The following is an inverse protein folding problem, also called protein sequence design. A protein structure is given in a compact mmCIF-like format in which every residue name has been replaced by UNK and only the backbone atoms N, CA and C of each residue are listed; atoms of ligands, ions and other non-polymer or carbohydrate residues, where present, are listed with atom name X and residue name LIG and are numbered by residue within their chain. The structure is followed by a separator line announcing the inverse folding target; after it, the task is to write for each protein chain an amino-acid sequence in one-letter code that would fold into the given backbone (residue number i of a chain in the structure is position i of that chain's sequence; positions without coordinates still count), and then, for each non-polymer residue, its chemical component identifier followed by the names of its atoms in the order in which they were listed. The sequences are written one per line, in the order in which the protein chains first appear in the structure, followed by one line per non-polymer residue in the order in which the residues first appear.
data_IF_929196549081
#
_entry.id   IF_929196549081
#
_cell.length_a   1.000
_cell.length_b   1.000
_cell.length_c   1.000
_cell.angle_alpha   90.00
_cell.angle_beta   90.00
_cell.angle_gamma   90.00
#
_symmetry.space_group_name_H-M   'P 1'
#
loop_
_entity.id
_entity.type
_entity.pdbx_description
1 polymer ?
#
# COMPACT_ATOMS: atom_id res chain seq x y z
N UNK A 1 7.09 -22.57 38.13
CA UNK A 1 7.62 -21.56 37.52
C UNK A 1 7.23 -20.99 35.87
N UNK A 2 6.07 -20.49 35.38
CA UNK A 2 5.88 -20.59 34.14
C UNK A 2 6.67 -19.90 33.43
N UNK A 3 7.69 -21.03 32.38
CA UNK A 3 8.52 -19.95 31.38
C UNK A 3 7.48 -18.93 30.60
N UNK A 4 8.18 -17.35 30.85
CA UNK A 4 7.54 -16.85 29.65
C UNK A 4 8.28 -17.05 28.33
N UNK A 5 7.61 -17.57 27.77
CA UNK A 5 8.13 -17.95 25.82
C UNK A 5 8.02 -17.04 25.34
N UNK A 6 7.79 -15.29 25.72
CA UNK A 6 7.96 -14.25 24.99
C UNK A 6 9.17 -14.31 23.94
N UNK A 7 9.51 -15.11 23.41
CA UNK A 7 10.01 -15.37 22.68
C UNK A 7 9.96 -13.92 21.44
N UNK A 8 10.73 -12.66 21.44
CA UNK A 8 10.54 -11.97 20.95
C UNK A 8 10.88 -12.02 19.71
N UNK A 9 9.66 -12.42 18.72
CA UNK A 9 10.11 -12.88 17.11
C UNK A 9 10.93 -11.47 16.89
N UNK A 10 12.46 -12.15 16.84
CA UNK A 10 13.34 -11.40 15.83
C UNK A 10 13.25 -11.55 14.78
N UNK A 11 12.12 -10.36 14.02
CA UNK A 11 11.66 -10.46 12.65
C UNK A 11 12.76 -10.64 11.76
N UNK A 12 13.17 -11.64 10.73
CA UNK A 12 13.88 -11.37 10.14
C UNK A 12 13.93 -10.72 8.77
N UNK A 13 14.75 -10.31 7.71
CA UNK A 13 14.60 -9.52 6.62
C UNK A 13 14.11 -10.02 5.86
N UNK A 14 13.27 -9.18 5.09
CA UNK A 14 11.77 -10.16 4.34
C UNK A 14 12.93 -10.50 2.75
N UNK A 15 13.19 -11.53 2.14
CA UNK A 15 13.65 -12.37 0.79
C UNK A 15 12.98 -10.59 -0.23
N UNK A 16 13.91 -9.73 -0.94
CA UNK A 16 13.76 -8.89 -2.02
C UNK A 16 12.79 -9.25 -2.70
N UNK A 17 12.42 -10.26 -3.26
CA UNK A 17 11.39 -10.51 -3.96
C UNK A 17 9.61 -10.17 -3.35
N UNK A 18 9.94 -11.56 -2.25
CA UNK A 18 8.70 -11.44 -1.74
C UNK A 18 8.42 -9.80 -1.50
N UNK A 19 9.28 -8.96 -0.83
CA UNK A 19 9.33 -7.23 -0.75
C UNK A 19 8.62 -6.79 -1.71
N UNK A 20 9.15 -7.17 -3.21
CA UNK A 20 8.61 -6.33 -4.01
C UNK A 20 7.56 -6.95 -4.59
N UNK A 21 6.63 -8.11 -4.55
CA UNK A 21 5.09 -8.37 -3.95
C UNK A 21 4.61 -7.64 -3.35
N UNK A 22 4.94 -7.79 -2.34
CA UNK A 22 3.93 -6.95 -1.25
C UNK A 22 4.10 -5.44 -1.80
N UNK A 23 4.84 -4.68 -1.87
CA UNK A 23 5.22 -3.29 -2.77
C UNK A 23 4.13 -3.34 -3.66
N UNK A 24 4.05 -3.84 -4.71
CA UNK A 24 3.00 -4.16 -5.66
C UNK A 24 1.65 -4.06 -5.40
N UNK A 25 1.29 -4.76 -4.04
CA UNK A 25 -0.10 -4.80 -3.85
C UNK A 25 -0.59 -3.25 -2.55
N UNK A 26 0.37 -3.43 -1.89
CA UNK A 26 -0.12 -2.34 -0.79
C UNK A 26 0.69 -0.91 -0.99
N UNK A 27 1.77 -0.48 -1.74
CA UNK A 27 2.69 0.90 -1.93
C UNK A 27 2.50 1.45 -3.46
N UNK A 28 2.27 0.19 -3.92
CA UNK A 28 2.78 1.07 -5.59
C UNK A 28 1.83 1.33 -6.25
N UNK A 29 0.68 2.00 -5.90
CA UNK A 29 -1.03 2.53 -5.96
C UNK A 29 -0.96 3.62 -6.11
N UNK A 30 -2.13 4.54 -7.42
CA UNK A 30 -2.66 6.09 -7.55
C UNK A 30 -3.63 6.01 -6.33
N UNK A 31 -3.40 6.73 -5.28
CA UNK A 31 -4.75 7.77 -4.67
C UNK A 31 -5.62 8.99 -5.57
N UNK A 32 -6.62 8.82 -5.36
CA UNK A 32 -7.71 9.97 -5.79
C UNK A 32 -7.71 10.92 -4.91
N UNK A 33 -7.39 12.38 -5.34
CA UNK A 33 -6.85 13.44 -4.44
C UNK A 33 -8.43 13.98 -3.93
N UNK A 34 -9.80 14.02 -4.50
CA UNK A 34 -11.33 14.08 -4.02
C UNK A 34 -11.77 12.95 -3.33
N UNK A 35 -11.30 11.56 -3.37
CA UNK A 35 -12.19 10.81 -2.72
C UNK A 35 -11.37 9.72 -1.58
N UNK A 36 -9.65 9.57 -1.86
CA UNK A 36 -9.06 8.74 -1.20
C UNK A 36 -8.88 7.75 -1.80
N UNK A 37 -9.90 7.45 -3.22
CA UNK A 37 -9.90 5.67 -3.10
C UNK A 37 -8.23 5.17 -3.77
N UNK A 38 -7.83 4.10 -3.69
CA UNK A 38 -6.80 3.35 -3.84
C UNK A 38 -7.40 2.89 -5.37
N UNK A 39 -6.22 3.08 -6.31
CA UNK A 39 -6.38 2.90 -7.71
C UNK A 39 -4.95 2.31 -8.23
N UNK A 40 -4.79 1.66 -9.42
CA UNK A 40 -4.14 1.00 -9.95
C UNK A 40 -2.85 2.04 -10.58
N UNK A 41 -1.63 1.86 -10.19
CA UNK A 41 -0.65 2.64 -10.76
C UNK A 41 -0.93 3.50 -12.32
N UNK A 42 -1.65 2.44 -13.06
CA UNK A 42 -1.45 3.08 -14.31
C UNK A 42 -3.17 4.15 -14.88
N UNK A 43 -3.46 4.04 -13.32
CA UNK A 43 -4.59 4.59 -13.50
C UNK A 43 -4.56 6.10 -13.39
N UNK A 44 -5.58 6.59 -14.96
CA UNK A 44 -5.45 8.09 -15.15
C UNK A 44 -6.39 8.67 -14.93
N UNK A 45 -8.04 8.35 -14.42
CA UNK A 45 -8.79 8.81 -13.63
C UNK A 45 -9.51 7.61 -12.61
N UNK A 46 -9.99 8.26 -11.81
CA UNK A 46 -10.42 7.99 -10.48
C UNK A 46 -11.75 6.84 -10.84
N UNK A 47 -11.99 5.49 -10.63
CA UNK A 47 -13.16 4.96 -10.78
C UNK A 47 -14.52 4.91 -10.08
N UNK A 48 -14.31 5.92 -9.08
CA UNK A 48 -15.53 6.16 -8.30
C UNK A 48 -16.66 7.19 -9.11
N UNK A 49 -17.90 6.98 -8.99
CA UNK A 49 -18.91 7.90 -9.47
C UNK A 49 -18.90 8.94 -8.78
N UNK A 50 -18.61 8.88 -7.20
CA UNK A 50 -18.88 10.37 -6.42
C UNK A 50 -17.79 11.21 -6.52
N UNK A 51 -16.83 11.24 -6.82
CA UNK A 51 -15.72 12.16 -7.48
C UNK A 51 -15.83 12.46 -8.65
N UNK A 52 -16.74 12.38 -9.16
CA UNK A 52 -17.26 12.57 -10.92
C UNK A 52 -16.15 11.87 -11.67
N UNK A 53 -15.18 10.54 -11.31
CA UNK A 53 -14.37 9.98 -12.21
C UNK A 53 -13.45 10.85 -12.37
N UNK A 54 -13.05 12.33 -11.50
CA UNK A 54 -11.58 12.89 -11.53
C UNK A 54 -10.35 12.35 -12.05
N UNK A 55 -9.58 12.76 -12.47
CA UNK A 55 -8.58 12.64 -13.08
C UNK A 55 -7.24 13.45 -12.25
N UNK A 56 -7.75 13.78 -10.64
CA UNK A 56 -6.90 14.11 -10.30
C UNK A 56 -6.29 13.23 -8.93
N UNK A 57 -5.25 12.42 -9.86
CA UNK A 57 -4.70 12.03 -9.07
C UNK A 57 -3.01 12.02 -8.25
N UNK A 58 -2.76 11.51 -7.72
CA UNK A 58 -1.40 11.38 -6.89
C UNK A 58 -0.85 10.12 -6.72
N UNK A 59 0.81 9.46 -6.67
CA UNK A 59 1.21 8.60 -6.50
C UNK A 59 0.78 8.44 -4.63
N UNK A 60 0.82 6.92 -4.08
CA UNK A 60 0.76 7.08 -2.74
C UNK A 60 2.30 7.05 -2.05
N UNK A 61 1.77 7.73 -0.67
CA UNK A 61 3.13 8.29 -0.01
C UNK A 61 3.88 6.74 0.09
N UNK A 62 5.18 6.71 -0.29
CA UNK A 62 5.84 5.64 0.29
C UNK A 62 6.58 5.59 1.55
N UNK A 63 6.82 4.71 2.66
CA UNK A 63 6.92 4.59 3.72
C UNK A 63 8.78 4.57 3.82
N UNK A 64 9.12 5.22 4.33
CA UNK A 64 11.00 5.80 4.34
C UNK A 64 11.12 4.73 5.38
#
# INVERSE_FOLDING_TARGET
STLHLVLRLRGGIIEPSLMALARKYNQDKMICRKCYARLHPRAVNCRKKKCGHSNQLRPKKKIK
#
